data_IF_306344112959
#
_entry.id   IF_306344112959
#
_cell.length_a   1.000
_cell.length_b   1.000
_cell.length_c   1.000
_cell.angle_alpha   90.00
_cell.angle_beta   90.00
_cell.angle_gamma   90.00
#
_symmetry.space_group_name_H-M   'P 1'
#
loop_
_entity.id
_entity.type
_entity.pdbx_description
1 polymer ?
#
# COMPACT_ATOMS: atom_id res chain seq x y z
N UNK A 1 -12.16 -16.75 -8.76
CA UNK A 1 -10.52 -16.37 -7.89
C UNK A 1 -9.75 -15.56 -9.50
N UNK A 2 -9.55 -14.57 -9.05
CA UNK A 2 -8.63 -13.61 -10.18
C UNK A 2 -7.63 -14.11 -10.48
N UNK A 3 -6.99 -13.91 -12.52
CA UNK A 3 -6.16 -14.46 -12.66
C UNK A 3 -5.44 -13.32 -12.63
N UNK A 4 -5.16 -11.90 -12.77
CA UNK A 4 -4.62 -11.30 -12.16
C UNK A 4 -5.40 -10.28 -11.37
N UNK A 5 -3.98 -9.30 -10.29
CA UNK A 5 -4.37 -8.39 -9.44
C UNK A 5 -3.28 -7.44 -9.48
N UNK A 6 -3.79 -5.86 -9.93
CA UNK A 6 -2.63 -4.93 -10.45
C UNK A 6 -3.09 -3.72 -9.04
N UNK A 7 -1.78 -3.07 -8.97
CA UNK A 7 -1.83 -1.58 -8.42
C UNK A 7 -1.75 -1.16 -9.86
N UNK A 8 -3.11 0.07 -9.94
CA UNK A 8 -3.04 1.13 -11.17
C UNK A 8 -2.58 0.52 -12.37
N UNK A 9 -3.76 -0.76 -12.12
CA UNK A 9 -4.10 -1.64 -13.40
C UNK A 9 -2.81 -2.43 -14.41
N UNK A 10 -2.11 -2.33 -14.01
CA UNK A 10 -0.87 -3.07 -14.59
C UNK A 10 -0.55 -4.19 -13.67
N UNK A 11 -0.22 -5.37 -13.78
CA UNK A 11 0.40 -6.54 -12.61
C UNK A 11 1.95 -6.14 -12.69
N UNK A 12 2.63 -6.06 -10.89
CA UNK A 12 3.66 -5.88 -11.17
C UNK A 12 4.27 -4.46 -11.68
N UNK A 13 3.91 -3.85 -12.13
CA UNK A 13 4.09 -2.50 -12.33
C UNK A 13 5.10 -1.83 -11.47
N UNK A 14 5.03 -1.57 -10.19
CA UNK A 14 5.70 -1.04 -9.36
C UNK A 14 6.79 -2.08 -8.64
N UNK A 15 7.07 -3.22 -9.53
CA UNK A 15 8.36 -4.05 -8.82
C UNK A 15 9.31 -3.50 -10.38
N UNK A 16 9.01 -3.37 -11.67
CA UNK A 16 9.25 -2.77 -13.08
C UNK A 16 9.89 -1.75 -12.93
N UNK A 17 9.39 -0.68 -11.97
CA UNK A 17 9.40 0.74 -12.13
C UNK A 17 8.96 1.06 -10.55
N UNK A 18 9.83 1.41 -9.96
CA UNK A 18 9.39 1.38 -7.81
C UNK A 18 9.35 2.67 -7.50
N UNK A 19 8.79 2.75 -6.58
CA UNK A 19 7.71 4.14 -6.12
C UNK A 19 9.87 4.40 -5.22
N UNK A 20 10.02 5.54 -5.60
CA UNK A 20 11.77 6.15 -4.82
C UNK A 20 11.42 7.06 -4.12
N UNK A 21 11.65 7.46 -2.77
CA UNK A 21 11.81 8.55 -2.02
C UNK A 21 13.40 8.33 -0.83
N UNK A 22 13.56 9.49 -0.70
CA UNK A 22 14.23 9.39 0.61
C UNK A 22 14.24 9.27 2.02
N UNK A 23 15.20 8.69 2.50
CA UNK A 23 15.05 9.01 4.39
C UNK A 23 14.49 10.28 4.94
N UNK A 24 13.40 10.22 5.58
CA UNK A 24 13.22 11.88 6.27
C UNK A 24 11.49 11.66 5.34
N UNK A 25 11.30 11.30 4.29
CA UNK A 25 10.35 11.79 3.65
C UNK A 25 8.71 11.12 4.32
N UNK A 26 7.74 12.25 4.49
CA UNK A 26 6.95 11.66 4.64
C UNK A 26 5.62 10.87 3.24
N UNK A 27 5.53 9.53 3.21
CA UNK A 27 4.89 9.35 2.48
C UNK A 27 3.60 8.98 3.01
N UNK A 28 2.44 9.31 1.69
CA UNK A 28 0.97 9.35 1.84
C UNK A 28 0.83 7.97 0.56
N UNK A 29 -0.01 7.29 0.59
CA UNK A 29 -0.67 6.33 0.06
C UNK A 29 -2.04 5.93 0.04
N UNK A 30 -2.49 6.78 -0.87
CA UNK A 30 -3.90 6.79 -1.17
C UNK A 30 -4.48 5.47 -2.16
N UNK A 31 -5.32 4.76 -1.12
CA UNK A 31 -5.74 3.95 -1.81
C UNK A 31 -7.10 3.46 -2.13
N UNK A 32 -7.41 3.07 -3.18
CA UNK A 32 -9.07 3.17 -3.68
C UNK A 32 -8.47 1.51 -4.09
N UNK A 33 -9.73 0.82 -4.02
CA UNK A 33 -10.01 -0.38 -4.20
C UNK A 33 -11.07 -0.44 -4.78
N UNK A 34 -11.24 -1.00 -6.06
CA UNK A 34 -11.85 -0.54 -7.16
C UNK A 34 -12.47 -2.64 -7.50
N UNK A 35 -12.38 -3.18 -6.84
CA UNK A 35 -13.09 -4.63 -6.64
C UNK A 35 -12.54 -5.21 -7.70
N UNK A 36 -13.41 -6.15 -7.91
CA UNK A 36 -15.13 -6.00 -7.93
C UNK A 36 -15.30 -6.22 -6.18
N UNK A 37 -15.09 -7.39 -5.89
CA UNK A 37 -15.53 -8.11 -5.34
C UNK A 37 -14.70 -8.42 -4.23
N UNK A 38 -12.85 -8.67 -3.81
CA UNK A 38 -12.26 -9.02 -3.06
C UNK A 38 -12.01 -7.57 -2.08
N UNK A 39 -11.17 -7.61 -1.12
CA UNK A 39 -11.22 -6.44 -0.28
C UNK A 39 -9.31 -6.77 -0.20
N UNK A 40 -8.53 -5.84 -0.13
CA UNK A 40 -7.25 -5.05 -0.60
C UNK A 40 -6.61 -5.28 1.01
N UNK A 41 -6.18 -6.02 1.31
CA UNK A 41 -5.22 -5.62 2.86
C UNK A 41 -4.06 -5.15 2.40
N UNK A 42 -3.82 -3.82 2.21
CA UNK A 42 -2.81 -3.09 2.23
C UNK A 42 -1.67 -3.33 3.35
N UNK A 43 -0.55 -3.31 2.96
CA UNK A 43 0.36 -3.60 4.21
C UNK A 43 1.48 -3.19 3.12
N UNK A 44 2.66 -2.33 4.23
CA UNK A 44 4.02 -2.10 3.33
C UNK A 44 5.14 -2.99 4.29
N UNK A 45 5.63 -4.09 3.57
CA UNK A 45 6.40 -4.87 4.33
C UNK A 45 7.84 -4.33 5.44
N UNK A 46 8.07 -4.42 6.47
CA UNK A 46 9.13 -3.98 7.13
C UNK A 46 8.77 -2.53 8.11
N UNK A 47 7.56 -1.96 7.60
CA UNK A 47 7.13 -0.46 7.88
C UNK A 47 5.69 -0.66 8.46
N UNK A 48 5.52 0.36 9.26
CA UNK A 48 4.28 0.81 10.46
C UNK A 48 3.95 2.31 9.91
N UNK A 49 2.31 2.05 9.12
CA UNK A 49 1.57 3.26 9.30
C UNK A 49 1.04 3.63 10.61
N UNK A 50 2.23 5.18 10.65
CA UNK A 50 1.93 6.12 12.10
C UNK A 50 0.46 6.45 12.03
N UNK A 51 0.11 6.73 10.67
CA UNK A 51 -1.22 7.23 10.86
C UNK A 51 -2.26 6.74 9.43
N UNK A 52 -3.51 6.13 9.55
CA UNK A 52 -3.99 5.80 8.63
C UNK A 52 -5.89 7.03 8.59
N UNK A 53 -6.46 7.23 7.67
CA UNK A 53 -7.78 7.90 7.93
C UNK A 53 -8.70 6.31 6.89
N UNK A 54 -9.71 6.38 7.21
CA UNK A 54 -11.08 5.46 6.80
C UNK A 54 -11.91 6.44 5.94
N UNK A 55 -11.15 6.26 4.66
CA UNK A 55 -11.97 7.29 3.21
C UNK A 55 -10.05 8.27 3.51
N UNK A 56 -10.19 9.79 4.00
CA UNK A 56 -9.52 10.86 3.39
C UNK A 56 -9.49 11.62 4.95
N UNK A 57 -8.13 12.44 4.89
CA UNK A 57 -8.08 13.54 5.64
C UNK A 57 -9.38 14.60 5.35
N UNK A 58 -9.94 15.51 6.48
CA UNK A 58 -9.56 15.45 8.33
C UNK A 58 -10.16 14.64 8.76
N UNK A 59 -10.55 13.82 8.37
CA UNK A 59 -11.15 12.44 8.97
C UNK A 59 -10.97 12.14 10.36
N UNK A 60 -11.13 11.70 10.87
CA UNK A 60 -10.54 11.15 12.88
C UNK A 60 -9.35 10.30 12.02
N UNK A 61 -8.14 10.38 12.10
CA UNK A 61 -7.15 9.34 12.22
C UNK A 61 -6.69 8.07 13.02
N UNK A 62 -6.37 6.71 12.89
CA UNK A 62 -5.92 5.90 13.18
C UNK A 62 -4.42 6.44 13.42
N UNK A 63 -3.75 5.38 14.42
CA UNK A 63 -2.73 5.34 14.97
C UNK A 63 -2.04 3.95 15.02
N UNK A 64 -1.16 3.57 14.25
CA UNK A 64 -0.11 2.83 14.77
C UNK A 64 -0.38 1.66 13.93
N UNK A 65 -0.88 1.21 12.74
CA UNK A 65 -1.84 0.20 11.98
C UNK A 65 0.00 -0.03 10.90
N UNK A 66 -0.07 -1.86 10.87
CA UNK A 66 0.46 -2.33 10.01
C UNK A 66 -0.14 -2.43 8.98
N UNK A 67 -1.56 -3.28 8.91
CA UNK A 67 -2.14 -3.50 7.61
C UNK A 67 -3.49 -3.44 7.95
N UNK A 68 -4.46 -2.89 7.20
CA UNK A 68 -5.63 -3.09 6.74
C UNK A 68 -6.61 -3.36 5.47
N UNK A 69 -7.34 -3.41 5.66
CA UNK A 69 -8.64 -3.67 4.71
C UNK A 69 -9.07 -2.69 3.90
N UNK A 70 -8.92 -2.47 3.02
CA UNK A 70 -9.37 -1.42 2.14
C UNK A 70 -10.82 -2.06 1.39
N UNK A 71 -12.13 -1.92 1.77
CA UNK A 71 -13.02 -2.96 1.11
C UNK A 71 -13.11 -2.28 -0.56
N UNK A 72 -13.58 -3.41 -0.88
CA UNK A 72 -14.38 -3.11 -2.32
C UNK A 72 -14.99 -2.16 -2.58
N UNK A 73 -15.03 -1.53 -3.59
CA UNK A 73 -15.49 0.11 -3.96
C UNK A 73 -15.37 1.48 -2.80
N UNK A 74 -14.50 0.98 -1.60
CA UNK A 74 -14.09 1.76 -0.65
C UNK A 74 -12.55 2.23 -1.03
N UNK A 75 -12.12 3.34 0.04
CA UNK A 75 -11.40 4.26 -0.22
C UNK A 75 -10.36 4.81 1.07
N UNK A 76 -8.96 4.46 1.28
CA UNK A 76 -8.30 4.30 2.72
C UNK A 76 -7.02 5.76 2.20
N UNK A 77 -6.63 6.16 3.24
CA UNK A 77 -5.15 6.80 2.80
C UNK A 77 -4.52 6.52 4.29
N UNK A 78 -3.34 6.07 3.78
CA UNK A 78 -2.16 5.57 4.60
C UNK A 78 -0.98 6.57 4.65
N UNK A 79 -0.31 6.89 5.64
CA UNK A 79 1.20 7.50 5.65
C UNK A 79 2.05 7.09 6.49
N UNK A 80 2.98 6.84 6.56
CA UNK A 80 4.34 6.80 7.00
C UNK A 80 5.31 7.82 7.03
N UNK A 81 6.65 7.33 8.02
CA UNK A 81 8.07 8.29 7.85
C UNK A 81 8.94 7.33 6.97
N UNK A 82 9.39 7.56 6.02
CA UNK A 82 10.62 6.52 5.78
C UNK A 82 11.58 6.93 6.44
N UNK A 83 12.11 6.03 7.35
CA UNK A 83 13.58 6.58 8.67
C UNK A 83 14.31 5.54 8.43
N UNK A 84 14.70 4.25 7.60
CA UNK A 84 15.84 3.26 7.27
C UNK A 84 15.87 3.41 5.98
N UNK A 85 17.12 3.61 5.14
CA UNK A 85 16.98 3.21 3.97
C UNK A 85 16.85 1.74 3.14
N UNK A 86 16.43 1.35 2.36
CA UNK A 86 15.93 0.07 2.23
C UNK A 86 15.25 -0.32 1.07
N UNK A 87 14.54 -1.36 0.72
CA UNK A 87 13.83 -1.88 -0.31
C UNK A 87 12.38 -2.28 0.45
N UNK A 88 11.17 -1.46 0.32
CA UNK A 88 10.53 -2.03 0.75
C UNK A 88 9.26 -2.64 0.16
N UNK A 89 8.40 -3.91 0.53
CA UNK A 89 7.40 -4.22 -0.85
C UNK A 89 6.26 -3.97 -0.13
N UNK A 90 5.29 -3.04 -0.83
CA UNK A 90 3.97 -2.83 -0.88
C UNK A 90 3.42 -3.79 -1.74
N UNK A 91 1.44 -4.40 -0.75
CA UNK A 91 1.01 -5.43 -1.30
C UNK A 91 -0.40 -5.31 -0.89
N UNK A 92 -0.69 -6.02 -1.69
CA UNK A 92 -2.31 -6.77 -0.91
C UNK A 92 -1.97 -8.15 -0.56
N UNK A 93 -2.00 -8.23 0.94
CA UNK A 93 -1.57 -9.43 1.86
C UNK A 93 -2.39 -10.41 1.88
N UNK A 94 -3.57 -10.24 0.92
CA UNK A 94 -4.04 -11.60 0.57
C UNK A 94 -3.24 -12.78 0.23
N UNK A 95 -3.84 -13.82 0.93
CA UNK A 95 -3.20 -15.36 0.37
C UNK A 95 -2.94 -15.41 -1.80
N UNK A 96 -1.84 -15.33 -1.94
CA UNK A 96 -1.30 -15.34 -3.46
C UNK A 96 -2.04 -13.83 -4.18
N UNK A 97 -2.53 -13.12 -3.40
CA UNK A 97 -2.73 -11.69 -4.23
C UNK A 97 -1.48 -11.13 -4.77
N UNK A 98 -0.45 -10.85 -3.86
CA UNK A 98 0.99 -10.80 -4.32
C UNK A 98 1.45 -11.02 -5.76
N UNK A 99 1.12 -12.97 -5.47
CA UNK A 99 1.95 -13.51 -6.58
C UNK A 99 1.31 -13.56 -7.97
N UNK A 100 -0.53 -12.80 -7.89
CA UNK A 100 -0.69 -12.42 -9.23
C UNK A 100 -1.00 -11.09 -9.51
N UNK A 101 0.19 -9.90 -8.99
CA UNK A 101 0.80 -9.09 -9.16
C UNK A 101 0.55 -7.69 -8.49
N UNK A 102 -0.60 -7.90 -7.61
CA UNK A 102 -0.56 -6.80 -6.73
C UNK A 102 0.51 -6.62 -5.18
N UNK A 103 1.94 -6.72 -5.90
CA UNK A 103 3.09 -5.97 -5.35
C UNK A 103 3.76 -4.83 -5.99
N UNK A 104 4.56 -4.27 -5.47
CA UNK A 104 5.56 -3.21 -5.45
C UNK A 104 6.40 -2.89 -4.76
N UNK A 105 7.73 -1.75 -5.04
CA UNK A 105 8.39 -1.78 -4.20
C UNK A 105 8.73 -0.41 -3.95
N UNK A 106 8.59 -0.09 -2.60
CA UNK A 106 9.04 1.77 -2.20
C UNK A 106 10.43 1.54 -1.60
N UNK A 107 11.25 2.33 -2.39
CA UNK A 107 12.70 2.29 -1.75
C UNK A 107 13.31 3.38 -1.83
N UNK A 108 13.63 3.09 -0.58
CA UNK A 108 13.60 4.50 0.44
C UNK A 108 15.69 4.96 -0.08
N UNK A 109 15.81 5.78 -0.67
CA UNK A 109 17.27 5.90 -0.44
C UNK A 109 17.96 6.95 0.25
N UNK A 110 19.31 7.01 0.52
CA UNK A 110 19.61 7.87 1.75
C UNK A 110 19.58 8.92 1.61
#
# INVERSE_FOLDING_TARGET
>A
MPDFLAFNGRPNQYVDAPLRVKVGDRVRFWVVNCGPTHPCAFHVVGEQFDTMYLGAPPGTPIRGVQTWDVPAGGGMCFELICDIPGEFPFVNHGFGHGQKGAIGFLVVEP
#
